data_IF_406662707748
#
_entry.id   IF_406662707748
#
_cell.length_a   1.000
_cell.length_b   1.000
_cell.length_c   1.000
_cell.angle_alpha   90.00
_cell.angle_beta   90.00
_cell.angle_gamma   90.00
#
_symmetry.space_group_name_H-M   'P 1'
#
loop_
_entity.id
_entity.type
_entity.pdbx_description
1 polymer ?
#
# COMPACT_ATOMS: atom_id res chain seq x y z
N UNK A 1 -5.37 9.12 13.22
CA UNK A 1 -6.45 9.01 12.02
C UNK A 1 -7.08 8.36 13.11
N UNK A 2 -8.42 8.71 13.93
CA UNK A 2 -9.48 8.51 15.00
C UNK A 2 -9.56 7.23 14.22
N UNK A 3 -9.75 6.00 14.94
CA UNK A 3 -10.27 4.88 14.80
C UNK A 3 -10.95 4.34 15.70
N UNK A 4 -12.12 5.36 15.82
CA UNK A 4 -13.08 4.81 17.01
C UNK A 4 -14.44 5.19 15.75
N UNK A 5 -14.26 5.05 14.60
CA UNK A 5 -16.28 4.76 14.18
C UNK A 5 -16.24 3.85 12.85
N UNK A 6 -14.72 3.07 12.97
CA UNK A 6 -15.15 2.24 11.75
C UNK A 6 -15.08 0.75 12.33
N UNK A 7 -16.17 -0.06 12.37
CA UNK A 7 -16.79 -1.52 13.15
C UNK A 7 -15.80 -2.15 11.92
N UNK A 8 -14.01 -2.66 12.21
CA UNK A 8 -13.51 -3.81 11.50
C UNK A 8 -14.12 -4.64 12.80
N UNK A 9 -14.97 -5.62 11.43
CA UNK A 9 -15.39 -6.87 12.27
C UNK A 9 -14.10 -7.43 13.11
N UNK A 10 -14.17 -7.31 14.52
CA UNK A 10 -13.02 -7.99 15.39
C UNK A 10 -13.84 -10.08 15.08
N UNK A 11 -12.11 -10.66 15.09
CA UNK A 11 -12.70 -12.44 15.42
C UNK A 11 -13.47 -11.88 16.76
N UNK A 12 -14.23 -12.66 16.88
CA UNK A 12 -15.33 -13.23 18.08
C UNK A 12 -14.42 -14.03 18.79
N UNK A 13 -13.93 -13.76 19.70
CA UNK A 13 -12.71 -14.93 21.44
C UNK A 13 -13.52 -16.02 21.32
N UNK A 14 -13.29 -17.02 20.61
CA UNK A 14 -14.67 -18.25 20.35
C UNK A 14 -13.36 -19.20 20.57
N UNK A 15 -11.75 -18.87 20.70
CA UNK A 15 -10.57 -19.83 21.12
C UNK A 15 -10.44 -20.52 19.97
N UNK A 16 -10.64 -20.14 18.53
CA UNK A 16 -10.03 -20.88 17.41
C UNK A 16 -8.74 -19.94 17.12
N UNK A 17 -7.66 -20.61 16.95
CA UNK A 17 -6.34 -20.23 16.39
C UNK A 17 -6.58 -19.02 15.43
N UNK A 18 -5.84 -17.82 15.66
CA UNK A 18 -5.76 -16.95 15.01
C UNK A 18 -4.20 -16.70 14.20
N UNK A 19 -4.17 -16.34 12.94
CA UNK A 19 -3.09 -16.54 12.38
C UNK A 19 -3.00 -14.61 11.71
N UNK A 20 -2.10 -14.12 12.18
CA UNK A 20 -1.71 -12.73 12.36
C UNK A 20 -1.01 -12.35 10.66
N UNK A 21 -1.75 -11.43 9.72
CA UNK A 21 -0.86 -11.24 8.58
C UNK A 21 0.13 -10.00 8.54
N UNK A 22 1.16 -9.94 8.08
CA UNK A 22 2.13 -8.85 8.18
C UNK A 22 2.68 -7.80 9.46
N UNK A 23 2.78 -9.25 10.04
CA UNK A 23 2.93 -8.16 11.42
C UNK A 23 4.42 -7.58 11.51
N UNK A 24 5.25 -7.90 10.44
CA UNK A 24 6.49 -7.12 10.57
C UNK A 24 6.70 -5.84 9.77
N UNK A 25 5.24 -5.73 9.28
CA UNK A 25 5.37 -4.41 8.13
C UNK A 25 5.09 -3.01 9.10
N UNK A 26 5.79 -1.74 8.76
CA UNK A 26 5.47 -0.75 9.24
C UNK A 26 4.05 0.06 8.11
N UNK A 27 3.32 -0.45 8.86
CA UNK A 27 2.16 0.31 8.49
C UNK A 27 1.75 2.14 8.44
N UNK A 28 3.09 2.78 8.70
CA UNK A 28 2.93 4.14 8.86
C UNK A 28 3.81 4.70 8.20
N UNK A 29 3.46 5.84 7.56
CA UNK A 29 4.63 6.47 6.56
C UNK A 29 4.70 7.92 6.68
N UNK A 30 5.87 8.61 6.72
CA UNK A 30 5.55 10.08 6.71
C UNK A 30 5.26 10.67 5.56
N UNK A 31 4.34 11.75 5.81
CA UNK A 31 3.74 12.31 4.59
C UNK A 31 4.70 12.35 3.31
N UNK A 32 5.96 13.37 3.07
CA UNK A 32 6.64 13.23 2.11
C UNK A 32 7.04 11.83 1.26
N UNK A 33 7.34 11.00 2.15
CA UNK A 33 7.40 9.57 1.56
C UNK A 33 6.37 8.88 0.93
N UNK A 34 4.89 8.81 1.58
CA UNK A 34 4.19 8.94 0.34
C UNK A 34 3.86 9.66 -0.79
N UNK A 35 3.79 10.81 -0.67
CA UNK A 35 3.71 11.60 -2.24
C UNK A 35 5.27 11.36 -2.91
N UNK A 36 6.34 10.59 -2.39
CA UNK A 36 7.18 10.21 -2.73
C UNK A 36 6.50 9.05 -4.23
N UNK A 37 6.08 8.18 -2.99
CA UNK A 37 5.38 6.86 -3.52
C UNK A 37 4.70 6.81 -4.78
N UNK A 38 3.32 7.94 -4.39
CA UNK A 38 2.19 8.54 -5.26
C UNK A 38 3.23 8.42 -6.51
N UNK A 39 3.94 10.27 -6.41
CA UNK A 39 4.64 10.16 -7.76
C UNK A 39 5.43 9.28 -8.82
N UNK A 40 6.31 8.08 -7.92
CA UNK A 40 6.96 7.28 -8.77
C UNK A 40 5.87 5.92 -9.19
N UNK A 41 4.34 5.87 -8.97
CA UNK A 41 3.33 5.39 -9.43
C UNK A 41 2.73 5.82 -10.68
N UNK A 42 2.53 7.01 -10.56
CA UNK A 42 2.36 8.08 -11.76
C UNK A 42 3.00 8.29 -12.70
N UNK A 43 4.21 7.95 -12.17
CA UNK A 43 5.16 7.99 -13.24
C UNK A 43 5.39 6.87 -14.15
N UNK A 44 4.74 5.72 -13.56
CA UNK A 44 4.59 4.09 -14.18
C UNK A 44 5.55 3.36 -13.57
N UNK A 45 6.06 3.44 -12.52
CA UNK A 45 6.97 2.45 -11.45
C UNK A 45 5.88 1.78 -11.34
N UNK A 46 6.58 0.36 -11.07
CA UNK A 46 5.75 -0.75 -10.08
C UNK A 46 6.35 -0.61 -8.79
N UNK A 47 5.55 -1.00 -7.95
CA UNK A 47 5.52 -1.40 -6.55
C UNK A 47 7.26 -1.86 -5.86
N UNK A 48 7.51 -2.84 -6.63
CA UNK A 48 9.17 -3.37 -6.16
C UNK A 48 9.95 -2.52 -6.90
N UNK A 49 10.37 -1.69 -8.37
CA UNK A 49 11.03 -0.60 -8.60
C UNK A 49 10.47 0.23 -7.63
N UNK A 50 9.54 0.85 -6.42
CA UNK A 50 9.47 1.94 -5.76
C UNK A 50 10.11 1.39 -4.75
N UNK A 51 9.78 0.29 -4.08
CA UNK A 51 10.39 -0.65 -2.59
C UNK A 51 12.22 -0.40 -2.73
N UNK A 52 12.72 -0.84 -3.75
CA UNK A 52 14.34 -0.97 -3.78
C UNK A 52 14.47 0.67 -3.96
N UNK A 53 13.94 1.81 -4.42
CA UNK A 53 14.37 3.04 -4.38
C UNK A 53 14.48 3.55 -3.01
N UNK A 54 13.20 2.99 -2.07
CA UNK A 54 12.79 3.67 -1.27
C UNK A 54 13.31 2.87 0.09
N UNK A 55 14.13 1.90 -0.10
CA UNK A 55 14.44 1.06 0.77
C UNK A 55 13.52 0.29 1.81
N UNK A 56 12.23 -0.19 1.18
CA UNK A 56 11.52 -0.46 2.34
C UNK A 56 10.75 -1.41 1.31
N UNK A 57 9.72 -2.28 2.20
CA UNK A 57 9.35 -3.60 1.77
C UNK A 57 8.40 -3.37 0.90
N UNK A 58 8.52 -4.11 -0.03
CA UNK A 58 7.32 -3.88 -1.44
C UNK A 58 5.96 -3.87 -1.02
N UNK A 59 5.62 -4.82 0.35
CA UNK A 59 4.27 -4.77 1.05
C UNK A 59 4.03 -3.21 0.79
N UNK A 60 4.69 -2.63 2.32
CA UNK A 60 4.78 -1.21 2.86
C UNK A 60 3.97 -0.95 1.45
N UNK A 61 4.83 -0.91 0.47
CA UNK A 61 4.43 0.59 -0.79
C UNK A 61 3.34 -0.17 -1.31
N UNK A 62 2.94 -1.33 -1.52
CA UNK A 62 1.51 -2.05 -1.90
C UNK A 62 0.26 -1.17 -1.14
N UNK A 63 0.73 -1.61 0.39
CA UNK A 63 -0.89 -1.24 1.48
C UNK A 63 -0.51 0.40 1.18
N UNK A 64 0.49 1.08 1.08
CA UNK A 64 0.33 2.80 1.04
C UNK A 64 -0.73 3.29 -0.44
N UNK A 65 -0.01 2.48 -1.49
CA UNK A 65 -0.39 2.80 -2.46
C UNK A 65 -2.65 1.95 -2.97
N UNK A 66 -2.68 1.41 -1.96
CA UNK A 66 -3.77 0.43 -1.76
C UNK A 66 -4.60 1.54 -1.29
N UNK A 67 -4.01 2.20 -0.12
CA UNK A 67 -4.91 3.13 0.55
C UNK A 67 -4.98 4.50 -0.12
N UNK A 68 -3.74 4.93 -0.59
CA UNK A 68 -4.31 6.52 -1.26
C UNK A 68 -5.10 5.75 -2.63
N UNK A 69 -5.47 4.52 -3.48
CA UNK A 69 -6.27 4.60 -4.21
C UNK A 69 -7.55 4.48 -3.69
N UNK A 70 -7.64 3.71 -2.74
CA UNK A 70 -9.10 4.08 -1.66
C UNK A 70 -9.61 5.55 -1.49
N UNK A 71 -8.71 6.66 -1.43
CA UNK A 71 -8.82 7.63 -0.91
C UNK A 71 -8.97 8.65 -2.51
N UNK A 72 -8.91 8.16 -3.19
CA UNK A 72 -8.98 8.71 -5.07
C UNK A 72 -7.89 10.03 -4.78
N UNK A 73 -6.37 9.75 -4.52
CA UNK A 73 -5.51 10.35 -4.49
C UNK A 73 -4.48 9.74 -5.66
N UNK A 74 -4.68 8.67 -6.71
CA UNK A 74 -3.90 8.28 -7.13
C UNK A 74 -4.16 9.01 -8.88
N UNK A 75 -3.75 9.88 -9.83
CA UNK A 75 -4.20 10.05 -11.20
C UNK A 75 -3.11 9.01 -11.95
N UNK A 76 -3.23 7.43 -12.28
CA UNK A 76 -2.73 6.92 -12.75
C UNK A 76 -3.20 6.97 -14.39
N UNK A 77 -3.08 7.34 -15.21
CA UNK A 77 -3.27 7.26 -17.09
C UNK A 77 -3.28 5.97 -17.15
N UNK A 78 -4.51 5.28 -17.81
CA UNK A 78 -4.66 3.69 -18.04
C UNK A 78 -3.67 3.33 -18.97
N UNK A 79 -2.59 4.29 -19.73
CA UNK A 79 -1.68 3.81 -20.64
C UNK A 79 -0.15 3.21 -20.49
N UNK A 80 -0.26 2.84 -19.05
CA UNK A 80 0.85 1.98 -18.76
C UNK A 80 0.93 0.68 -18.96
N UNK A 81 0.56 0.15 -19.92
CA UNK A 81 0.28 -1.42 -19.96
C UNK A 81 1.61 -1.79 -20.27
N UNK A 82 2.52 -2.64 -19.50
CA UNK A 82 3.80 -3.48 -19.75
C UNK A 82 3.98 -3.52 -21.01
N UNK A 83 4.65 -3.42 -21.69
CA UNK A 83 5.19 -4.16 -23.29
C UNK A 83 5.56 -5.44 -22.58
N UNK A 84 5.01 -6.62 -23.28
CA UNK A 84 5.35 -8.00 -22.83
C UNK A 84 6.14 -8.08 -24.35
N UNK A 85 7.72 -8.16 -23.90
CA UNK A 85 9.18 -8.14 -24.63
C UNK A 85 8.65 -9.86 -24.49
N UNK A 86 7.82 -10.52 -25.72
CA UNK A 86 8.08 -11.70 -25.56
C UNK A 86 9.20 -12.29 -26.49
#
# INVERSE_FOLDING_TARGET
MNTRSTHVPFLEANGEPVDYYLEDLELASIRSHTKMIVKMWESGKDEFEIAERMNRDPDEIFICLFDQARKRKLKRPYLYRRKRTG
#
